data_IF_683705548090
#
_entry.id   IF_683705548090
#
_cell.length_a   1.000
_cell.length_b   1.000
_cell.length_c   1.000
_cell.angle_alpha   90.00
_cell.angle_beta   90.00
_cell.angle_gamma   90.00
#
_symmetry.space_group_name_H-M   'P 1'
#
loop_
_entity.id
_entity.type
_entity.pdbx_description
1 polymer ?
#
# COMPACT_ATOMS: atom_id res chain seq x y z
N UNK A 1 -50.74 -34.29 52.25
CA UNK A 1 -50.55 -33.25 51.74
C UNK A 1 -50.30 -33.10 49.97
N UNK A 2 -51.20 -32.74 49.36
CA UNK A 2 -51.58 -31.51 48.85
C UNK A 2 -50.63 -30.82 48.10
N UNK A 3 -50.34 -30.45 46.53
CA UNK A 3 -51.31 -30.23 45.73
C UNK A 3 -50.82 -30.66 44.00
N UNK A 4 -51.35 -31.67 43.60
CA UNK A 4 -52.11 -30.84 42.03
C UNK A 4 -51.47 -29.88 41.24
N UNK A 5 -51.53 -30.21 40.02
CA UNK A 5 -51.80 -31.06 38.47
C UNK A 5 -51.17 -30.23 37.33
N UNK A 6 -50.53 -30.86 36.51
CA UNK A 6 -51.17 -31.24 35.19
C UNK A 6 -50.77 -29.94 33.66
N UNK A 7 -50.89 -29.68 32.65
CA UNK A 7 -50.97 -31.40 31.68
C UNK A 7 -49.89 -31.14 30.42
N UNK A 8 -49.79 -32.16 29.55
CA UNK A 8 -49.28 -32.19 28.24
C UNK A 8 -50.34 -31.35 27.00
N UNK A 9 -49.85 -30.86 25.96
CA UNK A 9 -49.52 -31.70 25.04
C UNK A 9 -49.10 -31.42 23.25
N UNK A 10 -47.99 -32.05 22.90
CA UNK A 10 -48.01 -31.86 21.28
C UNK A 10 -48.06 -30.58 20.47
N UNK A 11 -47.45 -30.84 19.16
CA UNK A 11 -46.71 -31.90 18.22
C UNK A 11 -46.09 -31.43 17.18
N UNK A 12 -45.04 -31.48 16.81
CA UNK A 12 -44.34 -31.65 15.26
C UNK A 12 -44.34 -30.47 14.77
N UNK A 13 -43.55 -30.59 13.49
CA UNK A 13 -42.43 -30.20 12.84
C UNK A 13 -42.72 -29.42 11.10
N UNK A 14 -41.70 -28.74 10.36
CA UNK A 14 -41.26 -28.87 9.44
C UNK A 14 -41.05 -27.14 8.56
N UNK A 15 -40.17 -26.61 8.10
CA UNK A 15 -39.63 -26.61 6.72
C UNK A 15 -40.05 -25.26 6.13
N UNK A 16 -38.94 -24.76 6.47
CA UNK A 16 -38.30 -24.28 4.75
C UNK A 16 -39.34 -22.80 4.68
N UNK A 17 -37.77 -21.56 4.13
CA UNK A 17 -37.93 -20.88 3.33
C UNK A 17 -38.44 -19.74 2.73
N UNK A 18 -38.30 -17.93 2.59
CA UNK A 18 -38.50 -17.30 1.72
C UNK A 18 -37.30 -16.16 1.74
N UNK A 19 -37.01 -15.81 0.70
CA UNK A 19 -36.79 -14.52 -0.25
C UNK A 19 -37.28 -13.16 0.04
N UNK A 20 -36.69 -11.90 0.55
CA UNK A 20 -37.69 -11.09 0.53
C UNK A 20 -36.82 -9.73 -0.14
N UNK A 21 -37.47 -9.45 -1.11
CA UNK A 21 -37.19 -8.34 -2.72
C UNK A 21 -37.03 -6.93 -2.00
N UNK A 22 -36.40 -6.25 -2.31
CA UNK A 22 -36.80 -4.32 -2.24
C UNK A 22 -36.62 -3.89 -3.31
N UNK A 23 -37.77 -2.74 -3.91
CA UNK A 23 -37.79 -2.62 -4.81
C UNK A 23 -37.58 -0.81 -4.71
N UNK A 24 -37.21 -0.26 -5.45
CA UNK A 24 -37.34 1.09 -5.10
C UNK A 24 -38.30 1.95 -5.57
N UNK A 25 -37.66 3.64 -5.36
CA UNK A 25 -38.59 4.79 -5.18
C UNK A 25 -38.01 5.80 -5.95
N UNK A 26 -38.58 6.79 -6.79
CA UNK A 26 -37.82 7.86 -7.57
C UNK A 26 -37.80 9.13 -7.12
N UNK A 27 -36.91 10.01 -7.59
CA UNK A 27 -37.14 11.42 -7.06
C UNK A 27 -36.21 12.23 -8.37
N UNK A 28 -36.73 13.02 -9.37
CA UNK A 28 -36.29 14.11 -10.55
C UNK A 28 -35.26 15.25 -9.88
N UNK A 29 -34.35 15.85 -10.51
CA UNK A 29 -34.14 16.12 -12.10
C UNK A 29 -33.07 17.28 -12.03
N UNK A 30 -32.23 17.14 -12.53
CA UNK A 30 -31.65 18.79 -13.04
C UNK A 30 -30.64 18.42 -14.06
N UNK A 31 -30.57 18.96 -15.59
CA UNK A 31 -30.13 19.78 -16.52
C UNK A 31 -28.54 19.55 -17.25
N UNK A 32 -28.15 18.93 -18.33
CA UNK A 32 -27.21 19.13 -19.36
C UNK A 32 -26.58 20.46 -19.51
N UNK A 33 -25.07 20.21 -19.39
CA UNK A 33 -24.34 21.20 -20.47
C UNK A 33 -22.95 20.20 -21.36
N UNK A 34 -23.16 20.00 -22.56
CA UNK A 34 -22.05 19.26 -23.13
C UNK A 34 -21.00 19.90 -23.25
N UNK A 35 -19.70 19.32 -23.83
CA UNK A 35 -18.72 19.48 -24.93
C UNK A 35 -17.50 19.20 -24.15
N UNK A 36 -16.72 18.14 -24.13
CA UNK A 36 -15.03 18.24 -24.04
C UNK A 36 -14.55 16.66 -23.63
N UNK A 37 -14.52 16.08 -24.60
CA UNK A 37 -13.63 14.66 -24.63
C UNK A 37 -12.25 14.88 -24.62
N UNK A 38 -11.65 14.61 -23.58
CA UNK A 38 -10.62 14.33 -23.70
C UNK A 38 -10.17 13.09 -23.28
N UNK A 39 -10.22 12.23 -24.02
CA UNK A 39 -9.72 10.60 -23.40
C UNK A 39 -8.11 10.61 -23.60
N UNK A 40 -7.84 10.86 -22.05
CA UNK A 40 -6.77 10.11 -21.74
C UNK A 40 -7.04 9.66 -20.21
N UNK A 41 -6.90 7.90 -20.23
CA UNK A 41 -7.02 7.36 -18.89
C UNK A 41 -5.42 7.65 -18.55
N UNK A 42 -5.28 8.57 -17.81
CA UNK A 42 -4.20 8.65 -17.09
C UNK A 42 -4.65 8.78 -16.04
N UNK A 43 -3.95 7.89 -15.47
CA UNK A 43 -3.98 7.97 -13.63
C UNK A 43 -3.94 9.28 -13.44
N UNK A 44 -4.62 9.56 -12.72
CA UNK A 44 -4.44 11.07 -11.84
C UNK A 44 -3.70 11.09 -11.09
N UNK A 45 -2.63 11.98 -11.09
CA UNK A 45 -1.61 12.16 -10.19
C UNK A 45 -1.92 12.15 -8.66
N UNK A 46 -1.55 11.54 -8.35
CA UNK A 46 -1.95 11.34 -6.04
C UNK A 46 -1.10 12.61 -5.77
N UNK A 47 -0.23 12.96 -5.96
CA UNK A 47 0.91 13.68 -5.54
C UNK A 47 1.42 15.20 -6.44
N UNK A 48 1.42 15.94 -6.19
CA UNK A 48 2.08 17.25 -6.66
C UNK A 48 2.68 18.28 -6.33
N UNK A 49 3.93 19.18 -6.74
CA UNK A 49 4.32 20.15 -6.36
C UNK A 49 4.00 21.07 -5.67
N UNK A 50 3.66 21.93 -4.87
CA UNK A 50 2.72 22.56 -4.36
C UNK A 50 3.55 23.76 -4.84
N UNK A 51 5.08 23.69 -5.57
CA UNK A 51 5.35 24.92 -5.80
C UNK A 51 5.39 24.68 -7.31
N UNK A 52 6.07 23.96 -7.83
CA UNK A 52 6.19 24.14 -9.86
C UNK A 52 4.66 23.20 -9.90
N UNK A 53 4.07 22.74 -9.68
CA UNK A 53 2.95 21.70 -10.41
C UNK A 53 3.93 20.62 -10.71
N UNK A 54 4.69 20.04 -10.74
CA UNK A 54 5.02 18.81 -11.29
C UNK A 54 4.56 17.91 -10.59
N UNK A 55 3.83 16.76 -11.36
CA UNK A 55 3.38 15.36 -10.66
C UNK A 55 4.87 14.75 -9.63
N UNK A 56 4.45 14.65 -8.86
CA UNK A 56 5.46 13.89 -7.71
C UNK A 56 5.25 12.67 -7.30
N UNK A 57 4.25 11.65 -8.19
CA UNK A 57 3.77 10.65 -7.94
C UNK A 57 4.58 9.74 -8.46
N UNK A 58 4.92 8.65 -7.13
CA UNK A 58 6.10 7.45 -7.73
C UNK A 58 7.39 8.33 -7.90
N UNK A 59 7.27 9.47 -6.76
CA UNK A 59 8.86 9.96 -6.71
C UNK A 59 8.96 10.51 -5.22
N UNK A 60 10.49 10.22 -4.85
CA UNK A 60 10.47 10.64 -3.42
C UNK A 60 10.33 12.22 -3.26
N UNK A 61 8.99 12.78 -2.29
CA UNK A 61 8.80 13.80 -1.94
C UNK A 61 9.01 14.35 -0.79
N UNK A 62 9.56 15.34 -0.23
CA UNK A 62 8.97 15.88 0.90
C UNK A 62 8.06 16.94 1.71
N UNK A 63 7.28 16.15 2.20
CA UNK A 63 6.35 16.57 2.73
C UNK A 63 6.87 17.36 3.83
N UNK A 64 6.00 18.60 4.00
CA UNK A 64 6.28 19.71 5.16
C UNK A 64 5.17 18.78 6.62
N UNK A 65 6.17 19.11 7.98
CA UNK A 65 5.26 18.92 8.85
C UNK A 65 4.72 19.50 9.65
N UNK A 66 4.65 20.86 9.21
CA UNK A 66 3.96 22.31 9.90
C UNK A 66 2.58 22.70 8.59
N UNK A 67 3.15 22.25 7.69
CA UNK A 67 1.55 22.43 6.64
C UNK A 67 1.02 21.83 6.09
N UNK A 68 -0.42 22.17 6.22
CA UNK A 68 -1.64 20.63 5.71
C UNK A 68 -1.47 20.72 4.51
N UNK A 69 -0.95 19.51 3.85
CA UNK A 69 -1.24 18.68 2.55
C UNK A 69 -0.28 19.45 1.10
N UNK A 70 0.99 19.71 2.29
CA UNK A 70 2.46 20.47 1.62
C UNK A 70 3.06 19.74 1.56
N UNK A 71 3.53 19.85 0.33
CA UNK A 71 5.11 18.97 -0.57
C UNK A 71 5.67 19.20 -1.62
N UNK A 72 7.00 18.76 -1.44
CA UNK A 72 7.70 19.90 -2.59
C UNK A 72 8.45 18.46 -3.01
N UNK A 73 8.86 18.69 -4.60
CA UNK A 73 10.36 17.86 -5.10
C UNK A 73 11.04 18.10 -4.67
N UNK A 74 12.27 17.06 -4.70
CA UNK A 74 13.65 17.69 -4.27
C UNK A 74 14.27 18.85 -4.40
N UNK A 75 13.84 19.20 -6.13
CA UNK A 75 14.52 20.48 -7.05
C UNK A 75 13.87 21.67 -5.80
N UNK A 76 12.39 21.66 -5.50
CA UNK A 76 12.07 23.01 -5.38
C UNK A 76 12.41 23.33 -3.65
N UNK A 77 12.61 21.72 -2.66
CA UNK A 77 12.88 21.96 -1.43
C UNK A 77 14.63 22.42 -1.65
N UNK A 78 15.63 21.98 -2.54
CA UNK A 78 16.93 22.25 -2.27
C UNK A 78 17.11 23.38 -2.88
N UNK A 79 16.40 24.30 -3.41
CA UNK A 79 16.67 25.87 -3.62
C UNK A 79 15.72 26.74 -2.80
N UNK A 80 15.51 25.89 -1.75
CA UNK A 80 14.26 26.71 -0.26
C UNK A 80 13.17 27.34 -1.07
N UNK A 81 12.24 26.04 -1.92
CA UNK A 81 11.05 27.12 -2.54
C UNK A 81 9.71 27.41 -1.15
N UNK A 82 8.97 28.89 -1.09
CA UNK A 82 8.24 29.26 -0.54
C UNK A 82 7.14 29.32 -0.97
N UNK A 83 6.01 29.10 -0.37
CA UNK A 83 4.42 29.29 -1.07
C UNK A 83 3.81 30.08 0.65
N UNK A 84 3.25 31.22 0.66
CA UNK A 84 2.36 31.32 1.93
C UNK A 84 1.39 30.45 2.45
N UNK A 85 0.89 29.68 3.41
CA UNK A 85 1.96 29.81 4.74
C UNK A 85 3.23 29.03 4.68
N UNK A 86 3.80 28.16 3.61
CA UNK A 86 4.80 26.89 3.78
C UNK A 86 6.48 28.42 4.12
N UNK A 87 7.19 27.98 4.73
CA UNK A 87 8.62 28.15 4.90
C UNK A 87 9.48 27.38 4.87
N UNK A 88 10.60 27.27 4.00
CA UNK A 88 11.60 26.84 3.60
C UNK A 88 12.58 26.35 5.03
N UNK A 89 11.98 26.82 6.26
CA UNK A 89 12.96 26.35 7.14
C UNK A 89 11.93 25.42 8.23
N UNK A 90 10.74 25.07 7.67
CA UNK A 90 9.79 23.95 8.43
C UNK A 90 10.13 22.87 8.60
N UNK A 91 9.61 21.99 9.53
CA UNK A 91 10.44 20.73 9.88
C UNK A 91 9.54 20.19 8.92
N UNK A 92 10.00 18.76 7.89
CA UNK A 92 9.32 17.95 7.00
C UNK A 92 9.82 16.21 6.82
N UNK A 93 9.28 15.72 6.34
CA UNK A 93 9.51 14.34 6.13
C UNK A 93 9.99 13.83 4.66
N UNK A 94 11.18 13.10 4.55
CA UNK A 94 11.20 12.45 3.60
C UNK A 94 10.44 11.42 3.49
N UNK A 95 9.66 11.37 1.89
CA UNK A 95 8.62 10.52 1.87
C UNK A 95 9.22 9.66 0.57
N UNK A 96 9.82 8.07 0.77
CA UNK A 96 10.57 7.48 -0.14
C UNK A 96 9.42 6.49 -0.79
N UNK A 97 9.64 5.83 -2.13
CA UNK A 97 9.00 5.37 -3.08
C UNK A 97 8.88 3.51 -2.67
N UNK A 98 10.51 3.56 -2.02
CA UNK A 98 10.48 2.03 -0.89
C UNK A 98 10.77 1.40 -2.28
N UNK A 99 11.61 2.07 -3.87
CA UNK A 99 12.00 1.25 -4.70
C UNK A 99 13.30 0.57 -4.35
N UNK A 100 13.81 0.13 -3.53
CA UNK A 100 14.82 -0.61 -3.43
C UNK A 100 14.94 -1.95 -2.57
N UNK A 101 15.68 -2.49 -2.95
CA UNK A 101 15.78 -4.44 -2.91
C UNK A 101 15.68 -4.29 -1.30
N UNK A 102 14.54 -5.13 -0.67
CA UNK A 102 15.25 -5.66 0.70
C UNK A 102 15.62 -6.75 1.37
N UNK A 103 14.75 -8.10 0.71
CA UNK A 103 15.35 -9.62 1.12
C UNK A 103 16.05 -10.06 0.08
N UNK A 104 15.38 -9.97 -0.91
CA UNK A 104 16.39 -10.30 -1.84
C UNK A 104 16.37 -9.16 -3.24
N UNK A 105 17.14 -9.75 -4.16
CA UNK A 105 17.20 -8.86 -5.30
C UNK A 105 16.65 -8.20 -6.57
N UNK A 106 15.18 -9.39 -6.16
CA UNK A 106 14.70 -9.36 -7.43
C UNK A 106 13.39 -8.54 -6.92
N UNK A 107 13.04 -8.05 -5.31
CA UNK A 107 11.97 -7.78 -4.76
C UNK A 107 12.69 -6.25 -3.78
N UNK A 108 11.35 -5.45 -4.64
CA UNK A 108 11.72 -4.04 -3.49
C UNK A 108 10.87 -3.94 -2.36
N UNK A 109 11.04 -3.51 -1.48
CA UNK A 109 10.96 -2.90 -0.51
C UNK A 109 8.66 -2.43 -0.51
N UNK A 110 8.37 -1.90 -1.17
CA UNK A 110 7.05 -2.02 -1.68
C UNK A 110 6.49 -3.25 -1.94
N UNK A 111 7.13 -3.54 -2.98
CA UNK A 111 6.42 -5.34 -3.43
C UNK A 111 6.55 -6.22 -2.47
N UNK A 112 7.18 -5.93 -1.42
CA UNK A 112 7.23 -6.93 -0.60
C UNK A 112 6.08 -6.39 0.71
N UNK A 113 5.59 -5.24 0.62
CA UNK A 113 4.70 -4.89 1.41
C UNK A 113 3.60 -4.76 1.13
N UNK A 114 2.74 -5.11 -0.21
CA UNK A 114 2.18 -5.57 -1.19
C UNK A 114 2.03 -6.39 -0.78
N UNK A 115 2.78 -7.81 -1.40
CA UNK A 115 2.84 -9.02 -1.40
C UNK A 115 1.84 -9.04 0.66
N UNK A 116 2.55 -8.86 1.47
CA UNK A 116 2.12 -9.01 2.95
C UNK A 116 0.31 -8.65 3.41
N UNK A 117 0.33 -7.26 2.46
CA UNK A 117 -0.99 -6.74 2.56
C UNK A 117 -1.94 -7.45 1.65
N UNK A 118 -1.32 -7.93 0.30
CA UNK A 118 -2.45 -8.79 -0.77
C UNK A 118 -2.46 -9.86 0.12
N UNK A 119 -1.59 -10.58 1.00
CA UNK A 119 -2.10 -11.88 1.58
C UNK A 119 -2.93 -11.44 3.19
N UNK A 120 -2.76 -10.77 3.59
CA UNK A 120 -3.45 -10.75 4.87
C UNK A 120 -4.63 -9.97 3.87
N UNK A 121 -5.42 -9.27 2.83
CA UNK A 121 -6.82 -9.13 2.26
C UNK A 121 -7.58 -9.65 1.87
N UNK A 122 -6.32 -10.70 0.89
CA UNK A 122 -7.30 -11.95 0.28
C UNK A 122 -6.81 -13.14 0.81
N UNK A 123 -6.53 -13.58 1.66
CA UNK A 123 -5.86 -14.90 2.45
C UNK A 123 -4.89 -15.50 1.58
N UNK A 124 -4.45 -16.44 2.54
CA UNK A 124 -3.22 -17.44 1.82
C UNK A 124 -3.74 -18.22 1.08
N UNK A 125 -3.27 -18.43 -0.11
CA UNK A 125 -4.16 -19.42 -0.90
C UNK A 125 -4.78 -18.76 -2.47
N UNK A 126 -4.83 -17.75 -2.31
CA UNK A 126 -5.89 -16.88 -3.49
C UNK A 126 -4.48 -15.90 -4.43
N UNK A 127 -3.64 -16.65 -5.11
CA UNK A 127 -2.42 -15.94 -5.22
C UNK A 127 -2.70 -14.91 -6.44
N UNK A 128 -3.95 -15.76 -7.32
CA UNK A 128 -4.09 -14.78 -8.24
C UNK A 128 -4.77 -13.57 -7.69
N UNK A 129 -4.98 -12.98 -6.62
CA UNK A 129 -5.60 -11.51 -6.62
C UNK A 129 -4.37 -10.90 -5.93
N UNK A 130 -3.71 -11.71 -5.18
CA UNK A 130 -2.60 -11.59 -4.55
C UNK A 130 -1.73 -10.46 -6.06
N UNK A 131 -1.16 -11.47 -6.33
CA UNK A 131 -0.64 -10.96 -7.80
C UNK A 131 -1.10 -9.93 -8.41
N UNK A 132 -2.14 -10.16 -8.55
CA UNK A 132 -3.03 -8.81 -9.07
C UNK A 132 -2.90 -7.38 -8.43
N UNK A 133 -2.85 -7.16 -6.49
CA UNK A 133 -2.49 -6.70 -6.04
C UNK A 133 -1.33 -5.96 -5.70
N UNK A 134 -0.57 -6.61 -5.82
CA UNK A 134 1.18 -6.50 -5.67
C UNK A 134 1.28 -5.57 -7.04
N UNK A 135 0.81 -6.02 -8.72
CA UNK A 135 0.83 -5.36 -9.49
C UNK A 135 2.34 -5.75 -10.52
N UNK A 136 3.34 -5.58 -10.09
CA UNK A 136 4.72 -6.20 -10.76
C UNK A 136 5.02 -7.72 -11.00
N UNK A 137 4.26 -8.40 -10.25
CA UNK A 137 4.62 -9.88 -10.04
C UNK A 137 3.25 -10.63 -10.54
N UNK A 138 3.78 -11.88 -11.09
CA UNK A 138 2.78 -12.71 -11.08
C UNK A 138 2.55 -13.60 -10.08
N UNK A 139 1.71 -14.33 -9.88
CA UNK A 139 0.59 -15.11 -9.06
C UNK A 139 2.08 -16.35 -8.62
N UNK A 140 2.67 -16.60 -9.53
CA UNK A 140 3.53 -17.51 -9.38
C UNK A 140 5.07 -17.38 -8.92
N UNK A 141 5.29 -15.88 -8.78
CA UNK A 141 6.36 -15.16 -8.18
C UNK A 141 6.13 -14.82 -7.08
N UNK A 142 4.87 -14.16 -6.74
CA UNK A 142 4.25 -14.13 -5.13
C UNK A 142 4.35 -15.09 -4.23
N UNK A 143 4.09 -16.41 -4.83
CA UNK A 143 3.76 -17.86 -3.94
C UNK A 143 5.90 -18.52 -3.57
N UNK A 144 6.22 -18.65 -5.15
CA UNK A 144 7.64 -18.41 -4.40
C UNK A 144 8.04 -17.57 -3.81
N UNK A 145 8.43 -16.89 -4.16
CA UNK A 145 9.26 -15.35 -3.01
C UNK A 145 8.60 -15.98 -1.57
N UNK A 146 7.34 -15.62 -1.42
CA UNK A 146 6.62 -15.76 -0.15
C UNK A 146 6.51 -17.26 0.51
N UNK A 147 7.47 -18.44 -0.06
CA UNK A 147 7.40 -19.53 0.42
C UNK A 147 9.01 -19.61 0.60
N UNK A 148 9.97 -19.25 -0.21
CA UNK A 148 11.18 -19.29 -0.40
C UNK A 148 11.94 -18.23 0.50
N UNK A 149 11.17 -16.92 1.03
CA UNK A 149 11.16 -16.06 2.06
C UNK A 149 10.69 -15.98 3.14
N UNK A 150 9.66 -16.20 3.76
CA UNK A 150 9.34 -15.88 4.50
C UNK A 150 8.46 -17.52 5.33
N UNK A 151 8.47 -18.91 4.60
CA UNK A 151 8.04 -20.41 4.88
C UNK A 151 9.15 -20.68 5.57
N UNK A 152 10.15 -21.17 3.99
CA UNK A 152 11.13 -21.54 4.57
C UNK A 152 12.73 -21.07 4.89
N UNK A 153 12.26 -19.94 5.73
CA UNK A 153 13.20 -18.73 6.48
C UNK A 153 13.44 -19.68 7.44
N UNK A 154 15.37 -19.94 8.03
CA UNK A 154 15.76 -20.04 9.12
C UNK A 154 15.60 -19.09 10.35
N UNK A 155 14.57 -18.11 9.97
CA UNK A 155 14.22 -17.68 11.12
C UNK A 155 12.39 -17.40 11.34
N UNK A 156 11.86 -18.41 10.92
CA UNK A 156 10.25 -18.77 10.73
C UNK A 156 9.52 -18.30 12.03
N UNK A 157 8.90 -17.22 12.30
CA UNK A 157 8.01 -16.88 11.21
C UNK A 157 8.32 -15.70 10.36
N UNK A 158 9.85 -15.20 10.59
CA UNK A 158 10.15 -13.88 9.93
C UNK A 158 11.29 -14.40 8.84
N UNK A 159 11.14 -13.43 7.75
CA UNK A 159 12.53 -13.89 6.78
C UNK A 159 13.88 -13.39 7.14
N UNK A 160 14.45 -13.55 7.05
CA UNK A 160 16.24 -13.41 7.23
C UNK A 160 16.65 -11.82 7.00
N UNK A 161 16.52 -11.31 8.14
CA UNK A 161 16.50 -9.29 8.25
C UNK A 161 18.22 -9.26 8.39
N UNK A 162 19.08 -10.21 8.42
CA UNK A 162 20.73 -10.12 9.08
C UNK A 162 21.16 -9.79 8.05
N UNK A 163 20.52 -10.34 6.62
CA UNK A 163 21.44 -9.76 5.31
C UNK A 163 20.53 -8.73 4.17
N UNK A 164 20.95 -7.64 3.96
CA UNK A 164 20.24 -7.23 3.19
C UNK A 164 20.94 -6.91 1.51
N UNK A 165 20.28 -7.92 0.43
CA UNK A 165 20.86 -8.05 -0.72
C UNK A 165 22.29 -8.84 -0.05
N UNK A 166 21.95 -10.67 0.61
CA UNK A 166 23.30 -11.30 0.97
C UNK A 166 24.09 -10.75 1.60
N UNK A 167 24.40 -9.24 2.25
CA UNK A 167 25.10 -8.63 2.68
C UNK A 167 24.94 -8.00 4.12
N UNK A 168 25.95 -8.84 5.04
CA UNK A 168 25.66 -8.37 6.15
C UNK A 168 26.13 -6.92 6.72
N UNK A 169 25.52 -6.30 7.98
CA UNK A 169 25.94 -5.07 8.36
C UNK A 169 27.11 -4.00 8.18
N UNK A 170 28.29 -5.34 8.06
CA UNK A 170 29.63 -4.54 8.21
C UNK A 170 30.30 -4.79 6.59
N UNK A 171 29.71 -5.81 5.40
CA UNK A 171 29.84 -5.49 4.53
C UNK A 171 29.23 -3.87 3.58
N UNK A 172 27.97 -3.85 4.02
CA UNK A 172 27.50 -2.90 3.52
C UNK A 172 28.17 -1.76 3.69
N UNK A 173 28.10 -1.58 5.40
CA UNK A 173 29.32 -0.42 5.90
C UNK A 173 30.26 0.19 5.32
N UNK A 174 30.93 -1.32 4.77
CA UNK A 174 32.44 -1.09 4.29
C UNK A 174 32.44 -0.20 2.66
N UNK A 175 31.70 -1.10 2.16
CA UNK A 175 30.82 -0.33 0.84
C UNK A 175 30.56 1.42 0.79
N UNK A 176 29.76 1.32 1.72
CA UNK A 176 29.48 2.95 1.60
C UNK A 176 30.62 3.69 2.16
N UNK A 177 31.88 3.19 2.48
CA UNK A 177 33.42 3.73 2.76
C UNK A 177 34.17 3.95 1.35
N UNK A 178 33.85 2.60 0.49
CA UNK A 178 34.89 3.00 -0.69
C UNK A 178 34.72 4.17 -1.42
N UNK A 179 33.67 4.49 -1.52
CA UNK A 179 32.77 5.72 -2.42
C UNK A 179 33.70 6.50 -2.52
N UNK A 180 34.50 7.25 -1.70
CA UNK A 180 35.05 8.46 -1.00
C UNK A 180 36.62 8.58 -1.31
N UNK A 181 37.41 7.79 -1.78
CA UNK A 181 38.31 7.68 -1.75
C UNK A 181 39.63 7.83 -3.48
N UNK A 182 38.31 8.34 -4.20
CA UNK A 182 38.74 8.97 -5.56
C UNK A 182 38.30 9.57 -6.30
N UNK A 183 38.43 10.85 -5.52
CA UNK A 183 38.39 11.85 -6.04
C UNK A 183 39.60 13.21 -5.28
N UNK A 184 40.37 12.81 -5.45
CA UNK A 184 41.77 13.58 -5.53
C UNK A 184 42.86 13.88 -6.17
N UNK A 185 42.41 14.54 -7.30
CA UNK A 185 43.19 14.50 -8.80
C UNK A 185 42.93 16.07 -9.01
#
# INVERSE_FOLDING_TARGET
>A
MGRSRGNFQADEDHSQRSRRKKNPSSGDNLESVTTGQGTTDGKRSLYHCNYCNKDISGRTRIKCAVCSDFDLCIECFSVGAEVHPHKSHHHYRVMDILAFPLICSDWNADEEMLLLEGIEMYGMGNWAEVGEHVGTKSKEACVDHFKDSYLDSPYFPLPDMTHVMGKNRMELLAMAKGNFTDKKG
#
